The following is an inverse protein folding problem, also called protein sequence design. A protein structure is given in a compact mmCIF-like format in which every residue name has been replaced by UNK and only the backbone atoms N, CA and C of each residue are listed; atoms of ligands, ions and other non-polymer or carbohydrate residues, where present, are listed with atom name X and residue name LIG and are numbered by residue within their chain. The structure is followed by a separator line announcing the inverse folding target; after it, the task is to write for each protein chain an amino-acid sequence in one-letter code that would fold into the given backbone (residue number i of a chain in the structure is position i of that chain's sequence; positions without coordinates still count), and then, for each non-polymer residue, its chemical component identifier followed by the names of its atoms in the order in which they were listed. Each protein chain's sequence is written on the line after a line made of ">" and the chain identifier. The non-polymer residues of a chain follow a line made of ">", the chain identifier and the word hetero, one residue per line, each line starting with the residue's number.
data_IF_603169742789
#
_entry.id   IF_603169742789
#
_cell.length_a   1.000
_cell.length_b   1.000
_cell.length_c   1.000
_cell.angle_alpha   90.00
_cell.angle_beta   90.00
_cell.angle_gamma   90.00
#
_symmetry.space_group_name_H-M   'P 1'
#
loop_
_entity.id
_entity.type
_entity.pdbx_description
1 polymer ?
#
# COMPACT_ATOMS: atom_id res chain seq x y z
N UNK A 1 -22.70 7.50 -37.93
CA UNK A 1 -22.37 6.79 -36.52
C UNK A 1 -21.12 6.93 -36.68
N UNK A 2 -20.76 7.80 -35.88
CA UNK A 2 -19.17 7.72 -35.10
C UNK A 2 -18.56 6.47 -34.23
N UNK A 3 -17.86 5.40 -34.69
CA UNK A 3 -17.45 4.76 -33.69
C UNK A 3 -16.24 5.11 -32.56
N UNK A 4 -15.87 4.49 -31.45
CA UNK A 4 -14.32 5.11 -31.18
C UNK A 4 -13.59 4.56 -31.29
N UNK A 5 -12.57 4.70 -32.30
CA UNK A 5 -11.32 3.67 -32.63
C UNK A 5 -10.39 3.55 -31.46
N UNK A 6 -10.34 4.12 -30.49
CA UNK A 6 -9.22 3.70 -29.40
C UNK A 6 -9.59 4.67 -27.97
N UNK A 7 -9.65 3.93 -26.83
CA UNK A 7 -9.53 4.96 -25.44
C UNK A 7 -8.51 4.13 -24.44
N UNK A 8 -7.18 5.42 -24.33
CA UNK A 8 -6.28 5.38 -23.19
C UNK A 8 -6.36 5.54 -22.18
N UNK A 9 -6.10 5.01 -21.35
CA UNK A 9 -6.66 5.55 -19.62
C UNK A 9 -5.38 5.18 -18.89
N UNK A 10 -4.74 6.24 -18.37
CA UNK A 10 -3.29 6.03 -17.47
C UNK A 10 -3.91 6.17 -16.32
N UNK A 11 -3.55 5.41 -15.29
CA UNK A 11 -3.54 4.99 -13.65
C UNK A 11 -2.20 4.43 -13.15
N UNK A 12 -2.28 4.94 -11.93
CA UNK A 12 -1.12 4.50 -11.10
C UNK A 12 -1.30 4.33 -9.86
N UNK A 13 -0.42 3.33 -9.02
CA UNK A 13 -0.69 2.53 -7.69
C UNK A 13 -1.37 1.06 -8.36
N UNK A 14 -1.81 0.16 -7.30
CA UNK A 14 -2.42 -1.22 -7.67
C UNK A 14 -3.07 -1.78 -6.69
N UNK A 15 -4.50 -2.15 -6.61
CA UNK A 15 -5.07 -2.30 -5.35
C UNK A 15 -6.29 -1.27 -4.78
N UNK A 16 -6.81 -1.10 -3.76
CA UNK A 16 -7.66 -0.16 -3.51
C UNK A 16 -7.31 1.45 -2.58
N UNK A 17 -5.61 0.78 -2.16
CA UNK A 17 -5.35 2.16 -1.95
C UNK A 17 -5.51 2.53 -0.33
N UNK A 18 -6.23 1.26 0.64
CA UNK A 18 -6.15 1.36 1.97
C UNK A 18 -5.07 0.64 2.31
N UNK A 19 -4.74 1.64 3.80
CA UNK A 19 -3.79 0.65 4.85
C UNK A 19 -2.41 0.73 4.31
N UNK A 20 -2.27 -1.04 4.19
CA UNK A 20 -0.67 -1.36 4.09
C UNK A 20 -0.29 -0.98 2.35
N UNK A 21 0.86 -0.37 1.89
CA UNK A 21 0.75 -0.36 0.76
C UNK A 21 2.37 -1.67 0.70
N UNK A 22 1.90 -2.83 0.20
CA UNK A 22 3.11 -3.85 0.34
C UNK A 22 4.49 -3.89 -0.09
N UNK A 23 4.54 -2.75 -1.33
CA UNK A 23 5.62 -2.44 -2.04
C UNK A 23 6.39 -1.37 -1.13
N UNK A 24 5.65 -0.34 -0.42
CA UNK A 24 6.27 0.25 0.65
C UNK A 24 6.58 -0.10 2.16
N UNK A 25 5.89 -1.15 2.36
CA UNK A 25 6.35 -1.99 3.46
C UNK A 25 7.70 -2.67 2.81
N UNK A 26 7.96 -3.17 1.65
CA UNK A 26 8.70 -3.67 1.55
C UNK A 26 10.23 -2.55 1.65
N UNK A 27 10.12 -1.71 0.55
CA UNK A 27 10.96 -0.85 0.85
C UNK A 27 11.04 -0.07 2.30
N UNK A 28 10.51 0.07 2.85
CA UNK A 28 10.95 0.49 4.89
C UNK A 28 11.66 -0.69 5.17
N UNK A 29 11.28 -2.39 5.22
CA UNK A 29 12.30 -2.90 5.19
C UNK A 29 13.39 -3.18 4.98
N UNK A 30 13.64 -2.74 3.71
CA UNK A 30 15.09 -2.69 2.86
C UNK A 30 15.85 -1.29 3.87
N UNK A 31 14.77 -0.35 4.25
CA UNK A 31 15.78 0.48 5.25
C UNK A 31 15.92 0.47 6.32
N UNK A 32 15.43 -1.27 6.90
CA UNK A 32 15.86 -1.34 8.75
C UNK A 32 14.70 -1.18 8.95
N UNK A 33 13.81 -0.91 8.94
CA UNK A 33 12.77 -0.27 10.14
C UNK A 33 12.07 -1.74 10.19
N UNK A 34 12.07 -2.16 11.65
CA UNK A 34 11.25 -3.17 12.16
C UNK A 34 9.66 -3.02 11.67
N UNK A 35 9.51 -4.07 11.53
CA UNK A 35 7.59 -4.73 11.56
C UNK A 35 6.72 -3.85 12.68
N UNK A 36 7.31 -3.17 13.55
CA UNK A 36 6.45 -2.45 14.42
C UNK A 36 6.54 -0.84 13.86
N UNK A 37 7.17 -0.71 13.52
CA UNK A 37 7.69 0.87 12.80
C UNK A 37 6.91 0.82 11.47
N UNK A 38 6.54 -0.23 10.61
CA UNK A 38 6.54 -0.56 9.29
C UNK A 38 4.29 -0.10 9.69
N UNK A 39 4.43 -1.29 10.40
CA UNK A 39 2.55 -1.25 10.79
C UNK A 39 2.29 -0.33 11.56
N UNK A 40 2.80 0.72 12.23
CA UNK A 40 2.27 2.07 12.75
C UNK A 40 2.80 3.13 11.80
N UNK A 41 3.25 3.15 11.05
CA UNK A 41 3.04 3.88 9.78
C UNK A 41 1.93 3.98 9.03
N UNK A 42 1.50 2.34 8.67
CA UNK A 42 0.25 2.29 8.04
C UNK A 42 -1.25 2.29 8.46
N UNK A 43 -0.79 2.30 9.93
CA UNK A 43 -2.51 1.91 10.82
C UNK A 43 -1.58 2.04 12.48
N UNK A 44 -2.16 4.49 11.92
CA UNK A 44 -1.46 4.87 13.15
C UNK A 44 -2.54 4.81 14.15
N UNK A 45 -1.58 5.14 15.65
CA UNK A 45 -2.62 4.46 16.72
C UNK A 45 -3.22 3.36 17.11
N UNK A 46 -2.66 2.02 16.33
CA UNK A 46 -2.67 0.77 16.72
C UNK A 46 -2.25 0.18 17.74
N UNK A 47 -2.12 -0.97 18.12
CA UNK A 47 -1.34 -1.63 19.22
C UNK A 47 -1.09 -3.12 18.73
N UNK A 48 0.00 -3.68 18.80
CA UNK A 48 0.35 -5.07 18.44
C UNK A 48 -0.05 -5.87 19.99
N UNK A 49 -0.93 -6.63 19.67
CA UNK A 49 -0.92 -7.53 20.91
C UNK A 49 -0.79 -9.09 20.37
N UNK A 50 -0.34 -10.04 21.03
CA UNK A 50 -0.12 -11.35 21.16
C UNK A 50 -1.48 -12.22 21.63
N UNK A 51 -2.33 -12.50 20.97
CA UNK A 51 -3.68 -13.19 21.18
C UNK A 51 -3.46 -14.55 22.20
N UNK A 52 -2.03 -15.22 22.00
CA UNK A 52 -1.37 -16.67 22.41
C UNK A 52 0.05 -16.90 22.54
#
# INVERSE_FOLDING_TARGET
>A
HGEVEALTVEGAGWGHGIGMCQIGALGRARAGQSYREILLTYYPGTRIVRLY
#
